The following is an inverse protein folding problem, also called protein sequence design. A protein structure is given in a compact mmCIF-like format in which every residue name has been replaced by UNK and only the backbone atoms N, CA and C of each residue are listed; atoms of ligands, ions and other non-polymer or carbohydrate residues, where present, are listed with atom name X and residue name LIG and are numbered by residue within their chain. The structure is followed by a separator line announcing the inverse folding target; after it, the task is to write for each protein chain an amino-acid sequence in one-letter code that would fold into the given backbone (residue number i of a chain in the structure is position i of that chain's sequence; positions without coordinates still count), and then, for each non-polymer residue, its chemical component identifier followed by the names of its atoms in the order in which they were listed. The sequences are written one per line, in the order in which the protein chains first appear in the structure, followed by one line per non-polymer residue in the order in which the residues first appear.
data_IF_777394406825
#
_entry.id   IF_777394406825
#
_cell.length_a   1.000
_cell.length_b   1.000
_cell.length_c   1.000
_cell.angle_alpha   90.00
_cell.angle_beta   90.00
_cell.angle_gamma   90.00
#
_symmetry.space_group_name_H-M   'P 1'
#
loop_
_entity.id
_entity.type
_entity.pdbx_description
1 polymer ?
#
# COMPACT_ATOMS: atom_id res chain seq x y z
N UNK A 1 26.90 -5.05 16.49
CA UNK A 1 27.67 -5.05 15.03
C UNK A 1 28.17 -3.01 14.71
N UNK A 2 29.01 -3.22 14.86
CA UNK A 2 29.34 -1.42 14.00
C UNK A 2 28.87 -1.40 12.70
N UNK A 3 28.69 0.21 11.87
CA UNK A 3 28.90 -0.02 10.86
C UNK A 3 29.78 -0.21 10.05
N UNK A 4 30.86 -0.06 10.75
CA UNK A 4 32.32 -0.52 10.50
C UNK A 4 32.97 -2.34 10.02
N UNK A 5 32.06 -3.17 10.68
CA UNK A 5 31.94 -3.92 10.31
C UNK A 5 31.82 -4.65 8.91
N UNK A 6 33.34 -5.12 8.56
CA UNK A 6 33.27 -5.76 7.03
C UNK A 6 31.91 -6.71 6.92
N UNK A 7 31.07 -7.21 7.17
CA UNK A 7 30.28 -8.09 7.31
C UNK A 7 28.80 -7.54 7.69
N UNK A 8 28.81 -6.24 7.99
CA UNK A 8 27.83 -5.44 8.14
C UNK A 8 27.05 -5.09 6.73
N UNK A 9 25.77 -5.14 6.34
CA UNK A 9 25.17 -4.82 5.17
C UNK A 9 25.42 -6.07 4.01
N UNK A 10 25.52 -7.49 4.27
CA UNK A 10 26.08 -8.54 3.87
C UNK A 10 25.18 -9.71 4.71
N UNK A 11 24.93 -10.98 3.79
CA UNK A 11 24.44 -12.19 4.48
C UNK A 11 25.14 -12.32 5.12
N UNK A 12 26.50 -12.13 5.77
CA UNK A 12 27.48 -12.91 6.72
C UNK A 12 26.76 -11.67 7.90
N UNK A 13 26.83 -10.77 7.69
CA UNK A 13 26.34 -10.12 8.89
C UNK A 13 25.18 -10.12 9.65
N UNK A 14 24.15 -10.79 8.58
CA UNK A 14 23.00 -10.95 9.14
C UNK A 14 23.00 -12.32 10.08
N UNK A 15 24.20 -13.35 9.41
CA UNK A 15 24.24 -15.17 10.75
C UNK A 15 25.27 -13.85 11.86
N UNK A 16 25.86 -13.02 11.33
CA UNK A 16 26.58 -12.82 13.24
C UNK A 16 25.60 -12.25 13.79
N UNK A 17 24.79 -11.47 13.62
CA UNK A 17 23.48 -11.52 14.55
C UNK A 17 23.11 -12.66 15.18
N UNK A 18 22.62 -13.67 14.62
CA UNK A 18 21.91 -14.82 15.00
C UNK A 18 22.69 -15.38 15.95
N UNK A 19 24.53 -15.27 15.50
CA UNK A 19 25.33 -16.38 16.76
C UNK A 19 25.20 -15.28 17.76
N UNK A 20 25.44 -13.73 17.81
CA UNK A 20 25.19 -12.82 18.84
C UNK A 20 24.10 -13.05 19.96
N UNK A 21 22.67 -13.87 18.99
CA UNK A 21 21.59 -13.70 19.63
C UNK A 21 21.34 -11.89 19.76
N UNK A 22 21.66 -10.98 19.26
CA UNK A 22 21.22 -9.73 18.67
C UNK A 22 20.09 -9.72 17.81
N UNK A 23 19.20 -8.78 17.85
CA UNK A 23 18.22 -8.23 16.79
C UNK A 23 19.23 -7.68 15.18
N UNK A 24 19.07 -8.22 14.22
CA UNK A 24 19.57 -7.89 13.21
C UNK A 24 19.45 -6.37 12.87
N UNK A 25 20.70 -5.97 12.16
CA UNK A 25 20.35 -4.16 11.81
C UNK A 25 19.37 -4.02 11.01
N UNK A 26 18.88 -3.02 10.17
CA UNK A 26 18.43 -3.03 8.82
C UNK A 26 18.69 -2.99 7.30
N UNK A 27 20.43 -2.60 7.86
CA UNK A 27 21.43 -3.06 6.89
C UNK A 27 21.32 -4.56 6.29
N UNK A 28 21.58 -5.55 7.59
CA UNK A 28 21.76 -6.51 7.62
C UNK A 28 20.71 -7.71 6.94
N UNK A 29 19.42 -6.97 7.47
CA UNK A 29 18.14 -7.48 7.31
C UNK A 29 17.59 -7.30 5.59
N UNK A 30 18.12 -6.20 4.88
CA UNK A 30 17.98 -5.94 3.65
C UNK A 30 18.97 -6.60 3.07
N UNK A 31 20.21 -7.20 3.44
CA UNK A 31 21.01 -7.86 2.55
C UNK A 31 20.37 -9.24 2.33
N UNK A 32 20.18 -9.78 3.60
CA UNK A 32 19.34 -11.28 3.73
C UNK A 32 18.48 -11.94 2.34
N UNK A 33 17.50 -10.36 2.44
CA UNK A 33 16.11 -10.47 1.65
C UNK A 33 16.67 -10.55 0.28
N UNK A 34 17.61 -9.27 -0.17
CA UNK A 34 17.86 -9.57 -1.32
C UNK A 34 18.75 -10.76 -1.78
N UNK A 35 19.13 -11.46 -0.95
CA UNK A 35 19.86 -12.66 -1.74
C UNK A 35 18.11 -13.87 -1.49
N UNK A 36 17.60 -13.97 -0.69
CA UNK A 36 16.46 -14.59 -0.54
C UNK A 36 15.76 -14.55 -1.89
N UNK A 37 15.44 -13.05 -2.14
CA UNK A 37 14.69 -12.74 -3.33
C UNK A 37 15.31 -13.40 -4.96
N UNK A 38 16.61 -13.26 -4.57
CA UNK A 38 17.69 -14.06 -5.87
C UNK A 38 17.37 -15.54 -6.04
N UNK A 39 17.50 -16.18 -4.91
CA UNK A 39 17.55 -17.65 -4.58
C UNK A 39 16.13 -18.03 -5.17
N UNK A 40 15.32 -17.49 -4.71
CA UNK A 40 13.72 -17.57 -5.25
C UNK A 40 13.31 -17.59 -6.58
N UNK A 41 13.99 -16.59 -7.40
CA UNK A 41 13.86 -16.43 -8.73
C UNK A 41 15.05 -17.38 -9.30
N UNK A 42 16.21 -18.38 -8.98
CA UNK A 42 16.73 -18.63 -9.41
C UNK A 42 16.29 -20.62 -8.64
N UNK A 43 14.86 -20.41 -7.99
CA UNK A 43 14.45 -22.07 -8.16
C UNK A 43 14.97 -22.73 -6.79
N UNK A 44 16.28 -21.92 -6.10
CA UNK A 44 16.68 -22.66 -5.02
C UNK A 44 16.42 -23.00 -3.63
N UNK A 45 15.53 -21.70 -3.37
CA UNK A 45 14.91 -20.97 -1.97
C UNK A 45 13.66 -22.30 -1.66
N UNK A 46 13.11 -22.88 -1.01
CA UNK A 46 12.21 -23.80 -0.22
C UNK A 46 11.35 -22.77 0.36
N UNK A 47 12.02 -22.24 1.20
CA UNK A 47 11.63 -21.01 2.43
C UNK A 47 11.92 -19.79 2.24
N UNK A 48 11.27 -18.70 2.59
CA UNK A 48 11.34 -17.19 2.25
C UNK A 48 10.83 -16.82 3.44
N UNK A 49 11.29 -15.50 4.07
CA UNK A 49 10.40 -14.51 4.58
C UNK A 49 8.94 -14.02 4.38
N UNK A 50 7.97 -13.79 5.17
CA UNK A 50 6.49 -13.88 4.85
C UNK A 50 6.31 -11.81 5.09
N UNK A 51 7.03 -11.36 5.02
CA UNK A 51 6.95 -9.89 5.74
C UNK A 51 5.99 -9.21 3.89
N UNK A 52 6.71 -9.67 2.54
CA UNK A 52 6.22 -8.96 1.77
C UNK A 52 4.91 -9.72 0.93
N UNK A 53 4.68 -11.00 1.90
CA UNK A 53 3.67 -11.86 1.13
C UNK A 53 2.68 -11.37 1.73
N UNK A 54 2.41 -11.51 3.35
CA UNK A 54 1.78 -10.66 4.07
C UNK A 54 1.43 -9.33 3.76
N UNK A 55 2.47 -8.59 3.55
CA UNK A 55 1.67 -6.59 2.92
C UNK A 55 1.02 -7.01 1.11
N UNK A 56 1.40 -7.85 0.61
CA UNK A 56 0.55 -8.05 -0.62
C UNK A 56 -0.64 -8.65 -0.13
N UNK A 57 -0.54 -9.05 0.57
CA UNK A 57 -2.44 -9.57 0.72
C UNK A 57 -3.03 -8.38 1.18
N UNK A 58 -2.48 -8.23 2.42
CA UNK A 58 -3.00 -7.16 3.09
C UNK A 58 -3.81 -5.43 2.23
N UNK A 59 -2.47 -5.14 0.94
CA UNK A 59 -2.74 -4.54 -0.15
C UNK A 59 -3.85 -4.38 -0.97
N UNK A 60 -4.11 -6.04 -1.26
CA UNK A 60 -5.25 -6.61 -2.01
C UNK A 60 -6.68 -6.49 -1.23
N UNK A 61 -6.55 -6.68 0.31
CA UNK A 61 -7.61 -6.51 1.03
C UNK A 61 -8.28 -4.73 1.30
N UNK A 62 -7.03 -3.96 0.87
CA UNK A 62 -7.02 -2.75 1.30
C UNK A 62 -7.68 -2.29 0.33
N UNK A 63 -7.92 -2.94 -1.14
CA UNK A 63 -9.25 -2.32 -2.74
C UNK A 63 -9.99 -3.58 -2.05
N UNK A 64 -10.55 -4.24 -0.92
CA UNK A 64 -11.71 -4.58 -0.88
C UNK A 64 -11.85 -6.07 -1.20
N UNK A 65 -11.06 -6.61 -1.52
CA UNK A 65 -10.81 -8.23 -1.31
C UNK A 65 -10.82 -8.67 -0.46
N UNK A 66 -11.84 -9.83 -0.27
CA UNK A 66 -11.52 -11.06 1.13
C UNK A 66 -10.70 -12.43 0.59
N UNK A 67 -10.17 -12.68 1.90
CA UNK A 67 -9.86 -13.84 1.77
C UNK A 67 -9.88 -15.19 1.05
N UNK A 68 -11.20 -15.46 0.72
CA UNK A 68 -11.54 -16.13 0.03
C UNK A 68 -11.95 -15.60 -1.93
N UNK A 69 -11.51 -15.07 -2.27
CA UNK A 69 -11.76 -14.13 -3.93
C UNK A 69 -10.49 -14.33 -4.37
N UNK A 70 -9.42 -14.01 -3.22
CA UNK A 70 -7.86 -14.40 -3.25
C UNK A 70 -7.66 -15.76 -3.41
N UNK A 71 -8.21 -17.01 -2.51
CA UNK A 71 -7.87 -18.04 -2.54
C UNK A 71 -8.57 -18.92 -4.21
N UNK A 72 -9.35 -17.83 -4.69
CA UNK A 72 -9.86 -18.68 -5.58
C UNK A 72 -9.55 -18.17 -6.78
N UNK A 73 -9.39 -17.01 -6.91
CA UNK A 73 -8.56 -16.29 -7.78
C UNK A 73 -6.43 -17.16 -8.04
N UNK A 74 -6.25 -17.29 -7.16
CA UNK A 74 -4.85 -18.05 -6.74
C UNK A 74 -5.06 -19.50 -7.08
N UNK A 75 -6.21 -20.45 -7.52
CA UNK A 75 -6.13 -21.62 -7.67
C UNK A 75 -6.25 -22.25 -6.50
N UNK A 76 -6.30 -21.95 -5.03
CA UNK A 76 -6.55 -22.76 -3.42
C UNK A 76 -8.09 -23.36 -3.60
N UNK A 77 -8.82 -22.88 -4.66
CA UNK A 77 -10.40 -23.06 -4.15
C UNK A 77 -10.84 -22.79 -2.93
N UNK A 78 -11.48 -22.76 -2.24
CA UNK A 78 -11.81 -22.40 -1.37
C UNK A 78 -11.63 -22.55 -0.12
N UNK A 79 -10.28 -22.53 0.45
CA UNK A 79 -9.21 -22.86 1.04
C UNK A 79 -8.60 -21.52 1.71
N UNK A 80 -9.60 -20.74 2.48
CA UNK A 80 -8.78 -19.56 3.07
C UNK A 80 -8.06 -19.66 4.03
N UNK A 81 -7.72 -21.22 4.78
CA UNK A 81 -7.01 -20.84 5.18
C UNK A 81 -5.12 -21.11 5.00
N UNK A 82 -5.25 -21.17 3.13
CA UNK A 82 -3.75 -20.11 2.60
C UNK A 82 -3.17 -19.14 3.30
N UNK A 83 -3.79 -18.24 2.88
CA UNK A 83 -3.95 -16.92 3.26
C UNK A 83 -4.09 -16.51 4.84
N UNK A 84 -4.66 -17.43 5.49
CA UNK A 84 -4.83 -16.48 7.06
C UNK A 84 -3.06 -16.74 7.38
N UNK A 85 -2.29 -18.23 7.16
CA UNK A 85 -0.93 -18.75 7.66
C UNK A 85 0.18 -17.43 7.41
N UNK A 86 0.41 -16.55 6.10
CA UNK A 86 1.13 -15.91 5.83
C UNK A 86 1.11 -14.66 6.67
N UNK A 87 -0.16 -13.78 6.86
CA UNK A 87 -0.63 -13.47 7.95
C UNK A 87 0.12 -13.28 9.10
N UNK A 88 0.57 -14.30 10.13
CA UNK A 88 0.91 -14.67 11.12
C UNK A 88 2.53 -15.05 11.12
N UNK A 89 2.78 -16.06 10.13
CA UNK A 89 3.90 -16.68 10.00
C UNK A 89 5.42 -15.69 9.73
N UNK A 90 6.52 -16.33 10.32
CA UNK A 90 7.79 -15.64 10.33
C UNK A 90 8.01 -15.91 8.70
N UNK A 91 8.05 -16.93 8.44
CA UNK A 91 8.88 -17.95 7.16
C UNK A 91 7.32 -18.45 6.33
N UNK A 92 7.73 -18.23 5.37
CA UNK A 92 6.19 -18.92 4.66
C UNK A 92 7.35 -19.96 3.12
N UNK A 93 6.57 -21.04 2.60
CA UNK A 93 7.28 -21.60 1.63
C UNK A 93 7.37 -20.49 0.24
N UNK A 94 8.69 -20.51 -0.45
CA UNK A 94 8.85 -20.00 -1.32
C UNK A 94 7.52 -20.27 -2.54
N UNK A 95 6.88 -21.53 -2.59
CA UNK A 95 6.05 -21.74 -3.70
C UNK A 95 4.65 -20.95 -3.18
N UNK A 96 3.73 -20.65 -2.13
CA UNK A 96 3.12 -19.73 -1.80
C UNK A 96 3.65 -18.12 -1.80
N UNK A 97 4.37 -17.86 -1.88
CA UNK A 97 4.91 -16.60 -1.77
C UNK A 97 5.15 -16.29 -3.19
N UNK A 98 5.36 -16.87 -4.25
CA UNK A 98 5.28 -17.23 -5.74
C UNK A 98 4.07 -16.89 -6.02
N UNK A 99 3.00 -17.55 -5.93
CA UNK A 99 1.78 -17.73 -5.87
C UNK A 99 0.90 -16.41 -5.67
N UNK A 100 0.97 -15.97 -4.16
CA UNK A 100 0.59 -14.72 -3.88
C UNK A 100 1.39 -13.55 -4.58
N UNK A 101 2.04 -13.41 -5.09
CA UNK A 101 2.96 -12.58 -6.06
C UNK A 101 2.05 -12.29 -7.36
N UNK A 102 1.92 -14.03 -7.90
CA UNK A 102 0.93 -14.02 -9.09
C UNK A 102 -0.38 -13.06 -9.20
N UNK A 103 -1.15 -13.27 -7.66
CA UNK A 103 -2.59 -13.04 -7.80
C UNK A 103 -1.92 -11.37 -7.22
N UNK A 104 -1.07 -10.82 -6.56
CA UNK A 104 -1.15 -10.17 -6.52
C UNK A 104 -0.92 -8.83 -7.63
N UNK A 105 -0.11 -9.59 -8.52
CA UNK A 105 0.38 -8.81 -9.94
C UNK A 105 -0.91 -8.71 -10.84
N UNK A 106 -1.64 -9.51 -10.93
CA UNK A 106 -3.26 -9.85 -11.50
C UNK A 106 -4.32 -8.60 -10.92
N UNK A 107 -4.30 -8.14 -9.77
CA UNK A 107 -5.24 -7.63 -8.81
C UNK A 107 -4.92 -6.21 -8.49
N UNK A 108 -3.66 -5.75 -8.46
CA UNK A 108 -3.06 -4.60 -7.51
C UNK A 108 -3.77 -3.15 -8.75
N UNK A 109 -4.42 -3.45 -9.82
CA UNK A 109 -4.91 -2.01 -10.48
C UNK A 109 -6.22 -2.06 -10.44
N UNK A 110 -6.94 -3.43 -9.82
CA UNK A 110 -8.56 -3.52 -9.90
C UNK A 110 -8.77 -3.84 -8.51
N UNK A 111 -9.69 -2.32 -8.15
CA UNK A 111 -10.60 -2.59 -6.93
C UNK A 111 -11.67 -3.95 -7.23
N UNK A 112 -11.69 -4.24 -6.00
CA UNK A 112 -13.03 -5.08 -6.19
C UNK A 112 -14.06 -4.77 -5.80
N UNK A 113 -15.00 -5.72 -6.69
CA UNK A 113 -16.81 -5.20 -6.58
C UNK A 113 -17.63 -6.21 -5.86
N UNK A 114 -18.70 -5.69 -5.53
CA UNK A 114 -19.70 -6.57 -5.11
C UNK A 114 -20.22 -6.24 -3.76
N UNK A 115 -20.91 -7.29 -2.90
CA UNK A 115 -21.61 -6.33 -1.77
C UNK A 115 -20.87 -6.37 -0.14
N UNK A 116 -19.92 -7.23 -0.35
CA UNK A 116 -18.92 -6.89 0.79
C UNK A 116 -17.71 -6.29 0.62
N UNK A 117 -17.59 -5.53 -0.36
CA UNK A 117 -16.37 -4.50 -0.44
C UNK A 117 -16.16 -3.83 0.84
N UNK A 118 -17.05 -2.86 0.61
CA UNK A 118 -17.12 -1.90 1.82
C UNK A 118 -16.95 -2.18 3.45
N UNK A 119 -17.33 -3.44 3.57
CA UNK A 119 -16.73 -4.23 5.06
C UNK A 119 -15.48 -4.94 4.97
N UNK A 120 -14.48 -4.89 4.02
CA UNK A 120 -13.39 -5.49 3.83
C UNK A 120 -12.61 -4.30 3.93
N UNK A 121 -12.98 -2.87 3.16
CA UNK A 121 -12.36 -2.14 2.92
C UNK A 121 -12.55 -1.49 4.66
N UNK A 122 -13.80 -0.95 5.41
CA UNK A 122 -13.77 -0.78 7.03
C UNK A 122 -12.81 -1.58 7.41
N UNK A 123 -12.51 -2.90 7.73
CA UNK A 123 -11.36 -3.38 8.11
C UNK A 123 -10.29 -3.39 7.54
N UNK A 124 -9.98 -3.07 6.09
CA UNK A 124 -8.26 -2.87 5.92
C UNK A 124 -7.89 -1.71 6.68
N UNK A 125 -8.84 -0.73 6.80
CA UNK A 125 -8.67 0.61 7.56
C UNK A 125 -8.46 0.85 9.08
N UNK A 126 -9.25 0.00 9.46
CA UNK A 126 -8.81 -0.27 10.94
C UNK A 126 -7.37 -0.78 10.98
N UNK A 127 -7.46 -1.86 10.27
CA UNK A 127 -5.81 -2.09 10.47
C UNK A 127 -4.77 -1.84 9.69
N UNK A 128 -4.74 0.09 9.21
CA UNK A 128 -4.34 0.21 8.56
C UNK A 128 -3.61 -0.29 8.00
N UNK A 129 -3.92 -0.63 7.01
CA UNK A 129 -3.73 -1.77 5.97
C UNK A 129 -2.98 -0.56 4.62
N UNK A 130 -2.14 -0.67 3.83
CA UNK A 130 -1.74 0.44 2.65
C UNK A 130 -2.23 -0.46 1.34
N UNK A 131 -2.96 0.16 0.48
CA UNK A 131 -3.55 -0.22 -0.84
C UNK A 131 -2.34 -0.60 -1.69
N UNK A 132 -2.59 -0.78 -3.18
CA UNK A 132 -1.48 -0.89 -3.75
C UNK A 132 -0.39 0.02 -4.47
N UNK A 133 -0.92 1.09 -4.08
CA UNK A 133 -0.69 2.21 -4.84
C UNK A 133 0.41 2.92 -3.70
N UNK A 134 -0.22 2.85 -2.25
CA UNK A 134 1.04 2.87 -1.89
C UNK A 134 2.21 2.67 -1.21
N UNK A 135 2.69 1.95 -2.41
CA UNK A 135 3.75 0.64 -2.15
C UNK A 135 4.30 0.69 -3.72
N UNK A 136 4.10 1.48 -4.60
CA UNK A 136 4.22 1.67 -6.06
C UNK A 136 5.65 2.72 -5.83
N UNK A 137 6.68 1.25 -6.30
CA UNK A 137 8.41 2.03 -6.46
C UNK A 137 8.75 1.62 -4.95
N UNK A 138 8.02 0.64 -4.09
CA UNK A 138 8.53 0.64 -2.93
C UNK A 138 8.85 -1.31 -2.57
N UNK A 139 10.24 -1.40 -1.92
CA UNK A 139 10.33 -2.93 -2.19
C UNK A 139 9.56 -3.51 -0.90
N UNK A 140 8.27 -4.24 -1.39
CA UNK A 140 7.41 -4.62 0.05
C UNK A 140 8.35 -5.88 0.67
N UNK A 141 8.82 -6.42 -0.13
CA UNK A 141 9.86 -7.66 0.77
C UNK A 141 10.95 -7.15 1.11
N UNK A 142 10.96 -5.90 1.58
CA UNK A 142 12.73 -5.61 2.68
C UNK A 142 11.64 -5.23 3.66
N UNK A 143 11.92 -5.89 5.16
CA UNK A 143 11.28 -5.46 5.98
C UNK A 143 11.02 -3.97 7.14
N UNK A 144 11.92 -3.41 6.38
CA UNK A 144 12.37 -1.74 7.06
C UNK A 144 11.54 -1.04 5.75
N UNK A 145 10.81 -1.57 5.14
CA UNK A 145 9.70 -0.32 3.75
C UNK A 145 8.61 -0.35 4.22
N UNK A 146 8.42 1.20 4.40
CA UNK A 146 7.21 1.62 4.91
C UNK A 146 6.18 1.77 3.68
N UNK A 147 5.04 1.58 3.63
CA UNK A 147 4.02 2.38 2.77
C UNK A 147 3.93 3.65 2.22
N UNK A 148 4.14 4.62 1.71
CA UNK A 148 3.86 5.91 0.93
C UNK A 148 2.25 5.86 2.10
N UNK A 149 2.73 7.45 3.15
CA UNK A 149 1.20 7.27 3.95
C UNK A 149 1.26 8.79 3.69
N UNK A 150 0.24 9.36 3.43
CA UNK A 150 0.06 10.86 3.18
C UNK A 150 0.22 11.36 4.55
N UNK A 151 0.82 11.78 4.86
CA UNK A 151 1.23 12.83 6.09
C UNK A 151 0.17 13.13 6.67
N UNK A 152 -0.56 12.70 7.90
CA UNK A 152 -1.90 12.73 8.96
C UNK A 152 -1.39 14.13 9.66
N UNK A 153 -0.45 14.45 9.57
CA UNK A 153 -0.11 16.09 10.47
C UNK A 153 -0.49 16.94 9.28
N UNK A 154 -0.52 16.75 7.88
CA UNK A 154 -1.58 17.71 6.97
C UNK A 154 -2.94 16.47 6.83
N UNK A 155 -3.56 16.69 8.22
CA UNK A 155 -4.51 16.86 7.85
C UNK A 155 -5.32 17.72 6.42
N UNK A 156 -5.38 17.21 5.07
CA UNK A 156 -6.46 17.57 4.23
C UNK A 156 -7.28 18.40 5.41
N UNK A 157 -7.50 19.34 6.24
CA UNK A 157 -8.69 19.89 6.10
C UNK A 157 -9.74 20.22 5.17
N UNK A 158 -11.00 20.25 5.46
CA UNK A 158 -12.01 21.05 4.70
C UNK A 158 -11.73 21.80 3.92
N UNK A 159 -10.61 22.56 4.06
CA UNK A 159 -10.14 23.83 3.53
C UNK A 159 -9.53 23.56 2.35
N UNK A 160 -8.49 22.78 2.34
CA UNK A 160 -7.31 21.79 1.24
C UNK A 160 -8.26 21.34 -0.19
N UNK A 161 -9.37 20.50 0.47
CA UNK A 161 -10.74 20.15 -0.72
C UNK A 161 -11.12 21.37 -1.20
N UNK A 162 -11.38 22.04 -0.17
CA UNK A 162 -12.16 22.93 -0.91
C UNK A 162 -11.55 24.22 -1.83
N UNK A 163 -10.08 24.32 -1.65
CA UNK A 163 -9.13 24.96 -2.34
C UNK A 163 -9.05 24.61 -3.64
N UNK A 164 -8.74 23.30 -3.54
CA UNK A 164 -8.50 22.81 -5.37
C UNK A 164 -9.52 22.51 -5.98
N UNK A 165 -10.74 22.74 -5.29
CA UNK A 165 -12.28 22.19 -5.58
C UNK A 165 -12.58 24.08 -6.45
N UNK A 166 -11.91 25.03 -5.36
CA UNK A 166 -11.88 26.64 -6.37
C UNK A 166 -11.43 26.66 -7.64
N UNK A 167 -9.98 26.11 -7.59
CA UNK A 167 -9.30 26.55 -8.52
C UNK A 167 -9.58 25.84 -9.33
N UNK A 168 -10.12 24.60 -9.40
CA UNK A 168 -10.60 23.42 -10.99
C UNK A 168 -12.11 24.01 -11.43
N UNK A 169 -12.58 25.14 -10.05
CA UNK A 169 -14.12 25.70 -10.57
C UNK A 169 -13.71 27.18 -11.67
N UNK A 170 -12.48 27.70 -11.08
CA UNK A 170 -12.28 29.09 -12.25
C UNK A 170 -11.43 28.82 -13.17
N UNK A 171 -10.36 27.51 -12.72
CA UNK A 171 -10.04 27.27 -14.00
C UNK A 171 -10.40 26.84 -15.01
N UNK A 172 -12.32 25.79 -15.04
CA UNK A 172 -12.97 25.90 -16.30
C UNK A 172 -13.54 27.15 -16.46
N UNK A 173 -14.08 28.05 -15.78
CA UNK A 173 -14.67 28.94 -16.00
C UNK A 173 -13.72 29.92 -16.63
N UNK A 174 -12.52 29.93 -16.63
CA UNK A 174 -11.34 30.90 -17.34
C UNK A 174 -11.32 29.86 -18.91
N UNK A 175 -11.54 28.91 -19.29
CA UNK A 175 -11.25 28.16 -20.56
C UNK A 175 -13.03 28.71 -20.99
N UNK A 176 -13.95 29.34 -20.77
CA UNK A 176 -14.94 29.86 -21.38
C UNK A 176 -15.79 28.60 -20.87
N UNK A 177 -16.18 27.78 -20.27
CA UNK A 177 -17.31 27.17 -19.53
C UNK A 177 -18.26 27.79 -18.55
N UNK A 178 -19.43 27.69 -18.80
CA UNK A 178 -20.00 28.30 -17.83
C UNK A 178 -20.14 27.67 -16.53
N UNK A 179 -20.65 28.79 -15.60
CA UNK A 179 -20.33 28.14 -14.49
C UNK A 179 -20.98 27.03 -13.95
N UNK A 180 -22.63 26.91 -14.63
CA UNK A 180 -23.02 25.83 -14.39
C UNK A 180 -22.80 24.39 -14.91
N UNK A 181 -21.99 24.75 -15.93
CA UNK A 181 -20.90 23.36 -16.43
C UNK A 181 -20.50 23.34 -16.07
N UNK A 182 -19.25 23.97 -15.34
CA UNK A 182 -18.07 23.81 -14.52
C UNK A 182 -18.93 22.93 -13.29
N UNK A 183 -19.73 23.36 -12.74
CA UNK A 183 -20.51 23.19 -11.63
C UNK A 183 -20.58 21.55 -11.79
N UNK A 184 -21.37 21.25 -12.53
CA UNK A 184 -22.10 19.78 -12.92
C UNK A 184 -20.72 18.74 -13.13
N UNK A 185 -19.66 19.56 -14.07
CA UNK A 185 -18.53 18.58 -14.37
C UNK A 185 -17.36 18.21 -13.10
N UNK A 186 -17.91 19.28 -11.81
CA UNK A 186 -16.92 18.66 -10.57
C UNK A 186 -18.37 18.16 -9.77
N UNK A 187 -19.19 17.93 -10.15
CA UNK A 187 -20.13 17.13 -9.05
C UNK A 187 -20.64 17.93 -8.13
N UNK A 188 -20.48 19.27 -8.14
CA UNK A 188 -20.87 20.29 -6.90
C UNK A 188 -21.89 20.78 -7.00
N UNK A 189 -23.23 21.21 -6.48
CA UNK A 189 -23.53 22.57 -6.63
C UNK A 189 -23.55 23.92 -6.35
N UNK A 190 -23.56 24.44 -8.01
CA UNK A 190 -22.88 25.94 -7.93
C UNK A 190 -23.16 26.99 -6.62
N UNK A 191 -24.17 26.82 -6.15
CA UNK A 191 -24.30 27.51 -4.66
C UNK A 191 -23.25 27.27 -3.85
N UNK A 192 -23.14 26.03 -3.66
CA UNK A 192 -22.02 25.51 -2.55
C UNK A 192 -20.29 26.37 -3.21
N UNK A 193 -20.38 26.18 -4.97
CA UNK A 193 -18.81 26.68 -5.28
C UNK A 193 -18.72 28.15 -5.16
N UNK A 194 -19.71 28.54 -5.36
CA UNK A 194 -20.09 30.11 -4.91
C UNK A 194 -19.47 30.54 -3.53
N UNK A 195 -20.23 29.78 -3.03
CA UNK A 195 -20.11 30.81 -1.34
C UNK A 195 -18.83 29.81 -1.01
N UNK A 196 -17.78 28.61 -1.28
CA UNK A 196 -16.45 28.42 -0.99
C UNK A 196 -15.46 29.74 -1.66
N UNK A 197 -15.72 29.64 -2.90
CA UNK A 197 -14.86 30.81 -3.66
C UNK A 197 -14.93 32.10 -2.77
N UNK A 198 -16.06 32.76 -2.57
CA UNK A 198 -16.51 33.73 -2.08
C UNK A 198 -15.55 33.72 0.05
N UNK A 199 -15.24 32.65 0.42
CA UNK A 199 -14.68 32.51 1.86
C UNK A 199 -12.95 32.68 1.35
N UNK A 200 -12.72 32.02 0.37
CA UNK A 200 -11.26 31.93 -0.08
C UNK A 200 -10.69 33.28 -0.27
N UNK A 201 -11.50 34.02 -1.41
CA UNK A 201 -11.17 35.02 -1.77
C UNK A 201 -11.19 36.42 -0.32
N UNK A 202 -12.16 36.26 0.65
CA UNK A 202 -12.19 36.65 1.93
C UNK A 202 -11.15 36.68 3.02
N UNK A 203 -10.56 35.62 2.61
CA UNK A 203 -9.24 34.91 3.94
C UNK A 203 -7.95 35.26 3.30
N UNK A 204 -7.99 35.57 1.45
CA UNK A 204 -6.71 36.35 0.90
C UNK A 204 -6.44 37.65 1.35
N UNK A 205 -7.13 38.76 1.92
CA UNK A 205 -7.39 39.79 2.14
C UNK A 205 -6.88 40.07 3.77
N UNK A 206 -6.92 39.43 4.39
CA UNK A 206 -6.47 39.78 6.11
C UNK A 206 -4.59 38.69 6.54
#
# INVERSE_FOLDING_TARGET
MSPDDPRHGTIAGCSAHLRTKTPACDACKRAKMRYEKQRLLAGGATKVAAHGTRRRIQALRALGYSLRELAEVGGWGSAHAAFKYPLIANTITAETARRVLKVYNRLSMTPASGPRVGRNLRLARRNGWAPPLAWEGIDMDDPTAEPWRPDSRRRVGRPDVVHARVEDFDWLVSQGESEEQAAVRLGVRLDTLRDQRRRLDGQAVA
#
